data_IF_427754243196
#
_entry.id   IF_427754243196
#
_cell.length_a   1.000
_cell.length_b   1.000
_cell.length_c   1.000
_cell.angle_alpha   90.00
_cell.angle_beta   90.00
_cell.angle_gamma   90.00
#
_symmetry.space_group_name_H-M   'P 1'
#
loop_
_entity.id
_entity.type
_entity.pdbx_description
1 polymer ?
#
# COMPACT_ATOMS: atom_id res chain seq x y z
N UNK A 1 8.82 -14.89 -1.17
CA UNK A 1 7.71 -14.46 -0.20
C UNK A 1 6.50 -13.84 -1.12
N UNK A 2 6.62 -12.97 -2.15
CA UNK A 2 5.93 -12.49 -3.28
C UNK A 2 5.70 -13.50 -4.53
N UNK A 3 6.80 -14.24 -5.06
CA UNK A 3 7.07 -15.41 -5.85
C UNK A 3 6.26 -16.54 -5.43
N UNK A 4 6.82 -16.46 -4.04
CA UNK A 4 6.06 -17.87 -3.40
C UNK A 4 4.27 -18.07 -3.25
N UNK A 5 3.91 -17.08 -2.77
CA UNK A 5 2.33 -16.67 -2.17
C UNK A 5 1.62 -16.67 -3.48
N UNK A 6 1.95 -16.09 -4.59
CA UNK A 6 0.80 -16.14 -5.84
C UNK A 6 0.52 -17.51 -6.08
N UNK A 7 -0.61 -17.62 -6.56
CA UNK A 7 -0.82 -18.88 -7.68
C UNK A 7 -0.05 -19.05 -8.90
N UNK A 8 0.27 -20.41 -9.34
CA UNK A 8 1.66 -20.95 -10.50
C UNK A 8 0.79 -20.21 -11.64
N UNK A 9 1.53 -19.47 -12.28
CA UNK A 9 1.31 -18.90 -13.53
C UNK A 9 0.75 -20.19 -14.59
N UNK A 10 -0.07 -19.69 -15.43
CA UNK A 10 -0.43 -20.70 -16.66
C UNK A 10 0.71 -21.01 -17.44
N UNK A 11 1.31 -22.31 -17.98
CA UNK A 11 2.51 -22.02 -18.44
C UNK A 11 2.77 -21.69 -19.72
N UNK A 12 3.66 -20.57 -19.78
CA UNK A 12 3.21 -19.77 -20.84
C UNK A 12 5.55 -20.74 -21.87
N UNK A 13 4.77 -20.46 -22.88
CA UNK A 13 6.37 -20.96 -23.73
C UNK A 13 7.29 -20.07 -23.38
N UNK A 14 8.20 -20.62 -23.21
CA UNK A 14 9.54 -19.74 -22.79
C UNK A 14 9.99 -18.84 -23.78
N UNK A 15 9.69 -18.75 -24.84
CA UNK A 15 10.27 -17.60 -25.71
C UNK A 15 9.21 -16.34 -25.43
N UNK A 16 8.47 -16.61 -25.16
CA UNK A 16 6.82 -15.61 -24.65
C UNK A 16 7.65 -14.86 -23.14
N UNK A 17 7.65 -15.91 -22.44
CA UNK A 17 8.59 -15.48 -21.25
C UNK A 17 10.01 -14.76 -21.19
N UNK A 18 10.96 -14.69 -22.17
CA UNK A 18 11.75 -14.04 -22.20
C UNK A 18 11.54 -13.18 -23.18
N UNK A 19 10.90 -12.89 -23.83
CA UNK A 19 10.50 -11.79 -25.08
C UNK A 19 10.18 -10.51 -23.95
N UNK A 20 9.30 -11.34 -23.01
CA UNK A 20 8.43 -10.35 -22.80
C UNK A 20 9.05 -9.77 -21.64
N UNK A 21 9.85 -10.67 -20.56
CA UNK A 21 10.85 -10.37 -19.73
C UNK A 21 11.89 -9.52 -20.22
N UNK A 22 12.40 -9.66 -21.30
CA UNK A 22 13.47 -8.55 -22.64
C UNK A 22 12.90 -7.15 -22.64
N UNK A 23 11.45 -7.15 -22.63
CA UNK A 23 10.81 -6.09 -22.86
C UNK A 23 10.70 -5.52 -21.97
N UNK A 24 10.26 -6.14 -20.86
CA UNK A 24 10.11 -4.68 -19.90
C UNK A 24 11.06 -4.50 -18.98
N UNK A 25 12.41 -5.03 -18.78
CA UNK A 25 13.12 -4.55 -18.67
C UNK A 25 14.14 -3.16 -19.82
N UNK A 26 13.30 -3.75 -20.59
CA UNK A 26 14.09 -2.10 -21.60
C UNK A 26 12.97 -1.08 -22.08
N UNK A 27 12.11 -1.34 -21.08
CA UNK A 27 10.85 -0.59 -21.51
C UNK A 27 11.27 1.26 -20.82
N UNK A 28 11.24 2.06 -21.85
CA UNK A 28 11.31 3.60 -21.33
C UNK A 28 10.14 4.34 -22.25
N UNK A 29 10.18 5.37 -21.23
CA UNK A 29 8.84 6.41 -22.45
C UNK A 29 9.14 6.44 -24.05
N UNK A 30 10.72 6.51 -23.90
CA UNK A 30 10.69 6.90 -25.73
C UNK A 30 10.24 5.80 -26.59
N UNK A 31 9.93 4.69 -25.84
CA UNK A 31 10.24 3.38 -26.68
C UNK A 31 9.04 2.37 -26.59
N UNK A 32 8.18 3.02 -25.48
CA UNK A 32 6.73 2.64 -25.29
C UNK A 32 5.57 2.24 -26.17
N UNK A 33 5.47 3.13 -27.40
CA UNK A 33 4.70 2.73 -28.55
C UNK A 33 5.57 1.77 -29.12
N UNK A 34 6.59 1.58 -29.49
CA UNK A 34 6.95 0.26 -30.32
C UNK A 34 7.19 -0.61 -29.81
N UNK A 35 7.29 -0.94 -27.78
CA UNK A 35 6.86 -1.95 -27.07
C UNK A 35 5.58 -2.30 -27.31
N UNK A 36 5.05 -1.70 -27.22
CA UNK A 36 3.02 -1.92 -27.37
C UNK A 36 2.98 -2.79 -28.34
N UNK A 37 3.59 -2.11 -29.50
CA UNK A 37 3.04 -2.74 -31.06
C UNK A 37 3.92 -4.40 -31.31
N UNK A 38 5.01 -4.44 -30.54
CA UNK A 38 5.69 -5.42 -30.60
C UNK A 38 5.41 -6.81 -29.71
N UNK A 39 4.97 -6.26 -28.64
CA UNK A 39 3.77 -7.00 -27.40
C UNK A 39 2.65 -7.70 -27.93
N UNK A 40 2.30 -6.68 -28.97
CA UNK A 40 0.99 -6.99 -29.83
C UNK A 40 0.70 -8.08 -30.62
N UNK A 41 1.97 -8.38 -31.02
CA UNK A 41 2.38 -8.90 -31.92
C UNK A 41 2.39 -10.46 -31.36
N UNK A 42 2.94 -10.99 -30.58
CA UNK A 42 3.09 -12.23 -29.65
C UNK A 42 2.37 -12.45 -28.55
N UNK A 43 1.23 -11.95 -28.09
CA UNK A 43 0.77 -11.70 -26.67
C UNK A 43 -0.70 -12.13 -27.16
N UNK A 44 -0.96 -13.39 -26.70
CA UNK A 44 -2.38 -14.02 -26.74
C UNK A 44 -3.36 -13.82 -25.14
N UNK A 45 -4.22 -14.11 -25.52
CA UNK A 45 -5.28 -14.10 -24.26
C UNK A 45 -4.68 -15.03 -23.28
N UNK A 46 -4.26 -16.67 -23.03
CA UNK A 46 -3.46 -17.01 -22.58
C UNK A 46 -2.43 -16.57 -21.85
N UNK A 47 -1.42 -15.45 -22.50
CA UNK A 47 -0.23 -14.93 -21.84
C UNK A 47 -0.71 -14.20 -20.88
N UNK A 48 -1.48 -13.67 -20.62
CA UNK A 48 -2.27 -12.21 -20.01
C UNK A 48 -2.16 -12.31 -18.56
N UNK A 49 -2.25 -13.43 -18.01
CA UNK A 49 -1.74 -13.92 -16.34
C UNK A 49 -0.33 -13.94 -16.09
N UNK A 50 0.01 -14.57 -17.15
CA UNK A 50 1.72 -14.26 -17.01
C UNK A 50 2.01 -12.57 -17.18
N UNK A 51 2.00 -11.88 -18.06
CA UNK A 51 2.13 -10.45 -18.03
C UNK A 51 1.60 -10.30 -16.42
N UNK A 52 0.46 -9.96 -16.57
CA UNK A 52 -0.57 -9.56 -15.07
C UNK A 52 0.89 -9.83 -13.94
N UNK A 53 0.56 -10.95 -13.83
CA UNK A 53 1.82 -11.59 -12.35
C UNK A 53 3.20 -11.38 -12.78
N UNK A 54 4.23 -11.01 -13.37
CA UNK A 54 5.40 -10.45 -14.24
C UNK A 54 5.41 -9.03 -13.99
N UNK A 55 4.34 -8.29 -14.24
CA UNK A 55 4.20 -6.74 -13.91
C UNK A 55 4.30 -6.60 -12.40
N UNK A 56 3.18 -6.90 -11.76
CA UNK A 56 3.04 -6.40 -10.29
C UNK A 56 4.25 -7.10 -9.16
N UNK A 57 4.36 -8.64 -9.42
CA UNK A 57 5.49 -9.15 -8.65
C UNK A 57 7.09 -8.62 -8.82
N UNK A 58 7.30 -8.63 -10.22
CA UNK A 58 8.82 -8.64 -11.04
C UNK A 58 8.88 -7.22 -10.88
N UNK A 59 8.16 -6.23 -11.15
CA UNK A 59 8.38 -4.60 -11.82
C UNK A 59 7.26 -3.67 -10.53
N UNK A 60 6.31 -4.06 -10.61
CA UNK A 60 5.65 -2.79 -9.59
C UNK A 60 5.86 -3.05 -8.02
N UNK A 61 6.32 -4.45 -7.77
CA UNK A 61 6.51 -4.44 -6.03
C UNK A 61 8.25 -4.02 -6.29
N UNK A 62 8.88 -4.01 -7.15
CA UNK A 62 10.46 -3.55 -7.01
C UNK A 62 10.65 -1.93 -7.46
N UNK A 63 10.11 -1.26 -8.37
CA UNK A 63 9.85 -0.09 -9.37
C UNK A 63 9.49 0.85 -9.03
N UNK A 64 9.55 1.85 -8.10
CA UNK A 64 8.14 2.76 -7.87
C UNK A 64 8.43 3.28 -8.65
N UNK A 65 9.19 3.61 -9.11
CA UNK A 65 10.14 5.19 -9.91
C UNK A 65 9.21 4.89 -11.58
N UNK A 66 8.79 3.34 -12.03
CA UNK A 66 8.46 3.07 -13.39
C UNK A 66 6.46 2.60 -13.32
N UNK A 67 6.04 2.67 -12.04
CA UNK A 67 4.68 2.78 -12.34
C UNK A 67 4.13 3.52 -13.11
N UNK A 68 4.41 4.75 -13.30
CA UNK A 68 3.22 5.27 -14.13
C UNK A 68 3.33 4.89 -15.54
N UNK A 69 4.59 4.53 -15.94
CA UNK A 69 5.18 4.14 -17.58
C UNK A 69 4.29 2.84 -17.43
N UNK A 70 4.44 2.03 -16.62
CA UNK A 70 3.78 0.42 -16.61
C UNK A 70 2.36 0.49 -17.01
N UNK A 71 1.72 1.65 -15.76
CA UNK A 71 0.58 1.59 -16.12
C UNK A 71 -0.32 2.44 -17.44
N UNK A 72 0.87 3.27 -17.94
CA UNK A 72 0.33 3.61 -19.32
C UNK A 72 0.41 2.39 -20.02
N UNK A 73 1.76 1.52 -20.38
CA UNK A 73 2.07 0.63 -21.13
C UNK A 73 0.88 -0.51 -20.91
N UNK A 74 -0.46 -0.45 -19.69
CA UNK A 74 -1.33 -1.20 -20.00
C UNK A 74 -2.56 -0.54 -20.70
N UNK A 75 -2.82 0.52 -20.20
CA UNK A 75 -3.62 1.02 -21.17
C UNK A 75 -3.67 1.07 -22.48
N UNK A 76 -2.35 1.07 -23.05
CA UNK A 76 -2.19 1.47 -24.53
C UNK A 76 -2.23 -0.05 -24.99
N UNK A 77 -1.82 -1.05 -24.69
CA UNK A 77 -1.87 -2.29 -24.85
C UNK A 77 -3.82 -2.08 -25.25
N UNK A 78 -4.39 -1.89 -24.01
CA UNK A 78 -6.18 -1.81 -24.36
C UNK A 78 -6.93 -3.04 -24.44
N UNK A 79 -5.95 -3.80 -23.48
CA UNK A 79 -6.80 -5.18 -23.07
C UNK A 79 -7.53 -5.38 -21.56
N UNK A 80 -9.06 -5.16 -21.93
CA UNK A 80 -9.64 -5.16 -20.78
C UNK A 80 -9.35 -6.36 -19.65
N UNK A 81 -9.47 -7.06 -19.87
CA UNK A 81 -8.87 -8.35 -19.37
C UNK A 81 -7.88 -8.59 -18.65
N UNK A 82 -6.69 -7.66 -19.18
CA UNK A 82 -5.51 -7.35 -18.91
C UNK A 82 -5.52 -6.61 -17.98
N UNK A 83 -6.14 -5.59 -17.91
CA UNK A 83 -6.73 -4.77 -17.12
C UNK A 83 -7.02 -5.28 -15.77
N UNK A 84 -7.98 -6.43 -15.74
CA UNK A 84 -8.61 -6.84 -14.59
C UNK A 84 -7.79 -7.97 -14.21
N UNK A 85 -6.63 -8.77 -14.47
CA UNK A 85 -6.27 -9.62 -14.18
C UNK A 85 -4.64 -8.61 -13.64
N UNK A 86 -4.07 -7.32 -13.79
CA UNK A 86 -2.86 -6.75 -13.20
C UNK A 86 -3.99 -6.19 -12.24
N UNK A 87 -5.16 -5.90 -11.67
CA UNK A 87 -5.56 -5.22 -10.84
C UNK A 87 -5.64 -6.43 -9.84
N UNK A 88 -5.94 -7.46 -10.43
CA UNK A 88 -6.27 -8.76 -9.35
C UNK A 88 -5.16 -9.40 -8.70
N UNK A 89 -3.86 -9.62 -9.72
CA UNK A 89 -2.79 -9.64 -9.28
C UNK A 89 -1.93 -9.06 -7.92
N UNK A 90 -2.39 -7.46 -8.17
CA UNK A 90 -2.11 -6.73 -7.62
C UNK A 90 -2.66 -6.83 -6.15
N UNK A 91 -3.86 -6.92 -5.70
CA UNK A 91 -4.83 -7.43 -4.86
C UNK A 91 -3.94 -8.76 -4.17
N UNK A 92 -4.02 -9.83 -5.04
CA UNK A 92 -3.39 -10.86 -4.55
C UNK A 92 -1.90 -10.75 -3.53
N UNK A 93 -1.11 -9.96 -4.42
CA UNK A 93 0.62 -9.69 -3.77
C UNK A 93 0.48 -8.85 -2.54
N UNK A 94 -0.65 -7.86 -2.45
CA UNK A 94 -1.04 -6.90 -1.25
C UNK A 94 -0.85 -8.47 -0.37
N UNK A 95 -2.56 -8.79 -0.33
CA UNK A 95 -3.02 -9.83 0.54
C UNK A 95 -1.49 -11.07 1.14
N UNK A 96 -0.61 -11.81 -0.14
CA UNK A 96 0.50 -12.18 0.32
C UNK A 96 1.20 -11.77 1.80
N UNK A 97 1.50 -10.62 0.80
CA UNK A 97 2.54 -9.68 2.50
C UNK A 97 2.02 -9.51 3.27
N UNK A 98 0.85 -9.07 3.29
CA UNK A 98 -0.48 -8.69 4.44
C UNK A 98 -0.62 -9.81 5.47
N UNK A 99 -0.39 -11.17 4.91
CA UNK A 99 -1.03 -12.30 5.87
C UNK A 99 0.92 -13.08 6.18
N UNK A 100 1.70 -12.23 5.62
CA UNK A 100 3.33 -12.95 6.33
C UNK A 100 3.58 -12.38 8.00
N UNK A 101 3.78 -12.60 8.30
CA UNK A 101 4.40 -12.50 9.47
C UNK A 101 5.50 -11.48 9.65
N UNK A 102 6.61 -11.87 8.65
CA UNK A 102 7.77 -11.27 8.52
C UNK A 102 7.30 -9.67 8.10
N UNK A 103 6.68 -9.61 7.97
CA UNK A 103 5.89 -7.75 7.52
C UNK A 103 5.84 -7.21 8.71
N UNK A 104 6.29 -7.70 10.06
CA UNK A 104 6.34 -6.88 11.59
C UNK A 104 7.59 -6.67 11.19
N UNK A 105 8.53 -7.36 11.12
CA UNK A 105 10.50 -7.13 11.36
C UNK A 105 11.11 -6.86 9.84
N UNK A 106 10.79 -8.06 8.32
CA UNK A 106 11.69 -7.35 7.46
C UNK A 106 11.27 -6.27 6.62
N UNK A 107 12.21 -5.39 6.74
CA UNK A 107 12.10 -4.34 6.03
C UNK A 107 11.99 -4.15 4.90
N UNK A 108 12.95 -4.97 4.01
CA UNK A 108 12.28 -5.13 2.31
C UNK A 108 10.84 -5.42 2.57
N UNK A 109 10.40 -5.96 3.23
CA UNK A 109 8.84 -6.99 2.69
C UNK A 109 8.10 -5.95 3.09
N UNK A 110 8.28 -4.65 3.92
CA UNK A 110 7.46 -3.48 4.49
C UNK A 110 7.96 -2.87 2.86
N UNK A 111 9.18 -2.53 2.50
CA UNK A 111 9.01 -1.95 1.17
C UNK A 111 8.23 -2.41 -0.14
N UNK A 112 8.18 -3.22 -0.09
CA UNK A 112 7.51 -4.21 -1.34
C UNK A 112 6.14 -3.32 -1.05
N UNK A 113 5.46 -3.94 -0.18
CA UNK A 113 4.65 -3.34 0.40
C UNK A 113 3.90 -1.88 0.11
N UNK A 114 4.81 -1.02 0.71
CA UNK A 114 4.74 0.41 0.43
C UNK A 114 4.44 0.30 -1.18
N UNK A 115 5.94 -0.04 -2.09
CA UNK A 115 5.28 -0.07 -3.50
C UNK A 115 3.85 -0.56 -3.95
N UNK A 116 3.48 -1.89 -3.72
CA UNK A 116 2.13 -2.17 -4.16
C UNK A 116 1.23 -1.06 -3.37
N UNK A 117 1.25 -0.40 -2.94
CA UNK A 117 0.36 0.75 -1.80
C UNK A 117 0.28 1.55 -2.98
N UNK A 118 0.84 2.14 -3.27
CA UNK A 118 1.29 3.32 -4.16
C UNK A 118 0.57 2.80 -5.43
N UNK A 119 1.02 1.56 -6.24
CA UNK A 119 0.78 1.23 -7.19
C UNK A 119 -0.58 0.60 -7.46
N UNK A 120 -1.38 0.16 -6.34
CA UNK A 120 -3.00 -0.14 -6.20
C UNK A 120 -3.47 1.75 -6.37
N UNK A 121 -2.78 2.60 -5.65
CA UNK A 121 -3.44 3.81 -5.52
C UNK A 121 -3.58 4.52 -7.24
N UNK A 122 -2.53 4.64 -7.90
CA UNK A 122 -2.52 4.75 -9.06
C UNK A 122 -3.32 3.87 -10.17
N UNK A 123 -3.38 2.86 -10.15
CA UNK A 123 -3.86 1.92 -10.94
C UNK A 123 -5.92 2.23 -10.65
N UNK A 124 -6.09 2.71 -9.40
CA UNK A 124 -7.53 2.70 -8.87
C UNK A 124 -7.96 3.98 -8.78
N UNK A 125 -7.69 4.18 -7.49
CA UNK A 125 -7.96 5.83 -6.79
C UNK A 125 -7.60 6.89 -7.97
N UNK A 126 -6.78 6.64 -8.41
CA UNK A 126 -5.48 7.94 -8.92
C UNK A 126 -6.68 8.08 -10.63
N UNK A 127 -7.30 6.58 -10.92
CA UNK A 127 -8.06 6.52 -12.32
C UNK A 127 -9.91 6.98 -11.73
N UNK A 128 -10.34 7.31 -10.74
CA UNK A 128 -11.27 7.17 -10.56
C UNK A 128 -12.07 6.25 -10.31
N UNK A 129 -11.04 4.90 -9.91
CA UNK A 129 -11.94 3.57 -10.02
C UNK A 129 -11.79 3.40 -8.01
N UNK A 130 -12.61 2.77 -7.56
CA UNK A 130 -12.77 2.37 -5.80
C UNK A 130 -12.03 1.60 -5.97
N UNK A 131 -11.67 1.70 -4.51
CA UNK A 131 -11.12 0.15 -3.63
C UNK A 131 -12.58 -0.40 -3.21
N UNK A 132 -12.84 -1.63 -3.64
CA UNK A 132 -14.05 -2.11 -3.31
C UNK A 132 -13.85 -2.90 -1.57
N UNK A 133 -14.31 -3.25 -0.93
CA UNK A 133 -13.97 -3.27 0.57
C UNK A 133 -14.15 -5.00 0.38
N UNK A 134 -14.48 -5.55 -0.31
CA UNK A 134 -14.59 -7.03 -0.37
C UNK A 134 -13.28 -7.47 -0.85
N UNK A 135 -12.62 -6.31 -2.21
CA UNK A 135 -10.76 -6.49 -2.22
C UNK A 135 -10.23 -6.64 -1.49
N UNK A 136 -10.08 -5.50 -0.78
CA UNK A 136 -9.03 -5.11 0.38
C UNK A 136 -10.33 -3.55 1.20
N UNK A 137 -10.29 -4.50 2.02
CA UNK A 137 -11.46 -3.29 3.29
C UNK A 137 -9.88 -2.34 4.35
N UNK A 138 -9.91 -1.31 3.76
CA UNK A 138 -8.31 0.00 4.60
C UNK A 138 -8.79 -0.12 6.27
N UNK A 139 -9.90 0.02 6.28
CA UNK A 139 -10.43 -0.01 8.02
C UNK A 139 -10.44 -0.90 8.67
N UNK A 140 -10.63 -2.05 8.01
CA UNK A 140 -10.43 -3.03 8.81
C UNK A 140 -9.30 -3.90 8.90
N UNK A 141 -8.23 -3.41 7.87
CA UNK A 141 -7.10 -4.01 7.65
C UNK A 141 -6.25 -3.14 8.89
N UNK A 142 -6.81 -1.89 9.51
CA UNK A 142 -5.84 -0.71 10.07
C UNK A 142 -6.53 -0.97 12.09
N UNK A 143 -7.47 -1.61 11.78
CA UNK A 143 -7.73 -2.55 12.98
C UNK A 143 -7.05 -3.52 13.25
N UNK A 144 -7.11 -5.05 12.61
CA UNK A 144 -6.39 -5.77 12.41
C UNK A 144 -4.85 -5.73 12.21
N UNK A 145 -4.33 -4.73 11.73
CA UNK A 145 -3.13 -4.33 11.52
C UNK A 145 -2.83 -3.89 13.36
N UNK A 146 -3.41 -2.89 13.77
CA UNK A 146 -3.72 -2.83 15.56
C UNK A 146 -3.49 -4.15 16.41
N UNK A 147 -4.39 -5.09 16.15
CA UNK A 147 -4.94 -6.45 16.96
C UNK A 147 -3.49 -7.38 16.70
N UNK A 148 -2.97 -6.99 15.95
CA UNK A 148 -1.82 -7.85 15.34
C UNK A 148 -0.19 -7.41 15.52
N UNK A 149 -0.39 -6.41 15.80
CA UNK A 149 0.77 -5.54 16.21
C UNK A 149 1.78 -5.19 14.54
N UNK A 150 1.12 -5.10 13.39
CA UNK A 150 0.98 -4.95 12.57
C UNK A 150 1.30 -3.56 11.69
N UNK A 151 0.99 -2.29 12.62
CA UNK A 151 0.62 -1.12 12.00
C UNK A 151 2.21 -0.57 11.52
N UNK A 152 2.91 -0.62 11.91
CA UNK A 152 4.51 -0.90 11.12
C UNK A 152 4.72 -1.11 9.60
N UNK A 153 3.79 -1.60 9.18
CA UNK A 153 3.55 -2.14 7.75
C UNK A 153 2.02 -1.68 7.64
N UNK A 154 1.18 -1.83 8.25
CA UNK A 154 -0.08 -1.16 7.12
C UNK A 154 -0.61 0.48 7.21
N UNK A 155 0.07 1.16 8.06
CA UNK A 155 -0.13 2.73 8.27
C UNK A 155 0.50 3.02 6.96
N UNK A 156 1.87 3.07 6.92
CA UNK A 156 2.74 3.31 5.65
C UNK A 156 1.91 2.95 4.06
N UNK A 157 1.43 1.37 4.43
CA UNK A 157 1.31 1.01 3.04
C UNK A 157 -0.37 1.72 2.98
N UNK A 158 -1.65 1.74 3.76
CA UNK A 158 -2.49 2.47 3.13
C UNK A 158 -2.33 4.08 3.15
N UNK A 159 -1.50 4.49 3.69
CA UNK A 159 -0.86 5.86 3.27
C UNK A 159 -0.26 6.14 1.99
N UNK A 160 0.27 4.99 1.23
CA UNK A 160 0.74 5.04 -0.18
C UNK A 160 -0.43 4.65 -0.85
N UNK A 161 -1.86 4.02 -0.55
CA UNK A 161 -2.83 3.92 -1.30
C UNK A 161 -3.53 5.40 -1.24
N UNK A 162 -3.31 6.04 -0.23
CA UNK A 162 -4.62 7.43 -0.19
C UNK A 162 -3.26 8.54 -0.36
N UNK A 163 -2.64 8.52 -0.96
CA UNK A 163 -1.75 9.53 -1.59
C UNK A 163 -2.26 10.21 -3.11
N UNK A 164 -2.60 9.40 -3.62
CA UNK A 164 -2.86 9.38 -4.85
C UNK A 164 -4.64 9.76 -5.17
N UNK A 165 -5.01 9.83 -3.56
CA UNK A 165 -6.65 10.81 -3.30
C UNK A 165 -6.76 11.97 -4.25
N UNK A 166 -5.26 13.28 -4.02
CA UNK A 166 -5.12 14.24 -4.01
C UNK A 166 -5.35 14.54 -5.75
N UNK A 167 -5.10 13.64 -6.84
CA UNK A 167 -5.21 13.56 -8.42
C UNK A 167 -6.73 13.52 -8.56
N UNK A 168 -7.41 12.49 -7.86
CA UNK A 168 -8.64 11.85 -7.96
C UNK A 168 -9.31 13.46 -7.82
N UNK A 169 -10.73 13.22 -8.94
CA UNK A 169 -12.05 13.89 -9.04
C UNK A 169 -13.01 13.25 -8.13
N UNK A 170 -12.82 12.17 -8.13
CA UNK A 170 -13.76 11.40 -7.24
C UNK A 170 -13.57 11.83 -5.77
N UNK A 171 -12.48 11.17 -5.26
CA UNK A 171 -11.72 10.28 -4.10
C UNK A 171 -10.90 11.26 -3.45
N UNK A 172 -10.62 12.81 -4.09
CA UNK A 172 -10.20 14.22 -3.02
C UNK A 172 -11.10 14.55 -2.16
N UNK A 173 -10.32 15.03 -1.11
CA UNK A 173 -10.84 15.79 0.12
C UNK A 173 -12.13 16.85 -0.69
N UNK A 174 -12.86 17.19 0.15
CA UNK A 174 -13.64 15.78 1.10
C UNK A 174 -14.46 14.59 1.18
N UNK A 175 -14.28 14.14 0.55
CA UNK A 175 -14.94 12.89 -0.05
C UNK A 175 -15.23 12.02 1.30
N UNK A 176 -15.99 11.52 2.05
CA UNK A 176 -16.52 10.78 2.52
C UNK A 176 -15.75 8.89 3.31
N UNK A 177 -15.84 8.39 1.85
CA UNK A 177 -14.74 7.13 2.03
C UNK A 177 -13.44 7.67 2.76
N UNK A 178 -12.85 8.80 1.86
CA UNK A 178 -11.56 9.37 2.49
C UNK A 178 -11.38 9.66 3.77
N UNK A 179 -12.21 10.30 4.10
CA UNK A 179 -12.53 11.67 5.50
C UNK A 179 -12.11 10.24 6.34
N UNK A 180 -13.00 9.21 6.16
CA UNK A 180 -13.42 8.42 6.98
C UNK A 180 -12.40 7.86 7.84
N UNK A 181 -11.28 7.32 6.30
CA UNK A 181 -10.01 6.75 6.76
C UNK A 181 -8.87 7.56 7.53
N UNK A 182 -8.79 8.96 7.04
CA UNK A 182 -8.04 9.60 7.36
C UNK A 182 -8.35 10.09 9.10
N UNK A 183 -9.30 10.12 9.20
CA UNK A 183 -10.17 10.26 10.65
C UNK A 183 -9.51 9.24 11.45
N UNK A 184 -9.52 7.81 11.11
CA UNK A 184 -8.95 6.92 11.49
C UNK A 184 -7.66 6.51 12.01
N UNK A 185 -7.04 6.97 10.83
CA UNK A 185 -5.58 7.14 10.87
C UNK A 185 -4.74 8.36 11.95
N UNK A 186 -5.40 9.32 12.15
CA UNK A 186 -5.72 10.54 12.98
C UNK A 186 -5.58 9.87 14.62
N UNK A 187 -7.00 9.24 14.76
CA UNK A 187 -7.28 8.38 15.72
C UNK A 187 -6.29 7.41 16.28
N UNK A 188 -5.94 6.95 15.23
CA UNK A 188 -4.40 5.70 15.65
C UNK A 188 -3.47 6.90 15.83
N UNK A 189 -3.04 7.26 15.57
CA UNK A 189 -1.62 8.44 15.69
C UNK A 189 -2.02 9.06 16.62
N UNK A 190 -2.73 9.15 17.44
CA UNK A 190 -3.03 9.76 18.77
C UNK A 190 -2.72 8.68 19.76
N UNK A 191 -2.94 7.92 19.61
CA UNK A 191 -2.79 6.61 20.78
C UNK A 191 -1.26 6.60 21.50
N UNK A 192 -1.30 6.23 22.64
CA UNK A 192 -0.46 6.58 23.86
C UNK A 192 0.58 5.65 23.38
N UNK A 193 2.19 6.22 23.58
CA UNK A 193 3.00 5.16 23.42
C UNK A 193 3.49 4.69 21.35
N UNK A 194 2.75 5.17 20.85
CA UNK A 194 2.98 4.86 19.60
C UNK A 194 4.40 4.96 18.71
N UNK A 195 4.81 4.60 17.88
CA UNK A 195 5.95 5.05 17.50
C UNK A 195 6.34 6.35 16.65
N UNK A 196 6.76 6.90 17.15
CA UNK A 196 6.86 8.38 16.31
C UNK A 196 7.08 7.91 14.71
N UNK A 197 7.51 6.93 13.88
CA UNK A 197 8.10 6.55 12.55
C UNK A 197 6.44 6.60 12.26
N UNK A 198 5.32 6.06 12.72
CA UNK A 198 3.82 6.26 12.51
C UNK A 198 2.95 6.95 12.46
N UNK A 199 3.61 7.98 13.55
CA UNK A 199 3.05 8.87 13.31
C UNK A 199 3.43 10.27 12.32
N UNK A 200 4.76 10.27 11.97
CA UNK A 200 5.38 11.00 11.14
C UNK A 200 4.65 10.29 9.55
N UNK A 201 5.08 9.25 9.08
CA UNK A 201 3.93 8.62 8.17
C UNK A 201 2.38 9.32 8.04
N UNK A 202 2.04 9.27 8.79
CA UNK A 202 0.38 9.94 9.13
C UNK A 202 0.29 11.61 8.66
N UNK A 203 1.31 12.54 9.30
CA UNK A 203 1.43 13.64 9.31
C UNK A 203 1.97 14.26 7.95
N UNK A 204 3.08 13.16 6.96
CA UNK A 204 3.48 13.36 5.79
C UNK A 204 2.52 13.10 5.20
N UNK A 205 1.80 12.21 4.83
CA UNK A 205 0.24 11.79 3.92
C UNK A 205 -0.55 13.03 4.20
N UNK A 206 -0.95 14.02 5.26
CA UNK A 206 -1.69 15.27 5.16
C UNK A 206 -0.76 16.17 4.43
N UNK A 207 0.16 16.24 4.81
CA UNK A 207 0.93 17.45 4.19
C UNK A 207 0.86 17.13 2.34
N UNK A 208 1.13 15.83 1.29
CA UNK A 208 1.28 15.63 0.09
C UNK A 208 -0.34 15.70 0.01
N UNK A 209 -1.89 15.80 1.09
CA UNK A 209 -2.78 16.14 0.61
C UNK A 209 -3.35 16.84 0.57
N UNK A 210 -2.09 18.17 1.27
CA UNK A 210 -2.52 19.91 1.56
C UNK A 210 -3.45 20.01 2.56
N UNK A 211 -3.93 18.75 3.50
CA UNK A 211 -4.60 19.34 4.82
C UNK A 211 -4.10 19.19 6.07
N UNK A 212 -4.73 20.16 7.31
CA UNK A 212 -4.44 20.43 8.70
C UNK A 212 -4.76 19.37 9.43
N UNK A 213 -3.56 18.86 10.12
CA UNK A 213 -3.88 17.61 11.04
C UNK A 213 -5.00 18.42 12.10
N UNK A 214 -5.00 19.45 12.41
CA UNK A 214 -6.53 20.36 13.50
C UNK A 214 -7.79 20.23 12.71
N UNK A 215 -7.92 20.68 11.38
CA UNK A 215 -9.52 20.05 10.36
C UNK A 215 -9.49 18.86 11.23
N UNK A 216 -8.64 18.32 10.49
CA UNK A 216 -8.93 16.57 10.84
C UNK A 216 -9.77 16.07 12.60
N UNK A 217 -8.95 17.27 13.18
CA UNK A 217 -9.28 17.50 15.22
C UNK A 217 -10.51 17.63 15.34
N UNK A 218 -10.62 18.61 14.56
CA UNK A 218 -12.09 19.13 14.78
C UNK A 218 -13.09 18.47 14.44
N UNK A 219 -12.97 17.95 13.15
CA UNK A 219 -13.93 17.29 12.74
C UNK A 219 -14.42 16.03 13.73
N UNK A 220 -13.07 15.21 13.78
CA UNK A 220 -13.66 13.80 14.92
C UNK A 220 -14.43 14.57 16.46
N UNK A 221 -13.94 15.27 16.68
CA UNK A 221 -14.41 16.52 17.93
C UNK A 221 -15.83 16.74 17.33
N UNK A 222 -16.28 17.39 16.67
CA UNK A 222 -17.58 17.82 15.76
C UNK A 222 -18.61 16.56 15.28
N UNK A 223 -17.77 15.39 15.26
CA UNK A 223 -18.80 13.87 14.38
C UNK A 223 -17.71 13.13 15.43
N UNK A 224 -18.06 12.57 16.75
CA UNK A 224 -16.87 11.55 16.90
C UNK A 224 -17.35 10.16 16.04
N UNK A 225 -16.99 9.42 15.85
CA UNK A 225 -16.97 8.32 15.67
C UNK A 225 -16.72 7.16 16.67
N UNK A 226 -17.63 6.97 17.29
CA UNK A 226 -17.91 6.25 18.67
C UNK A 226 -17.40 4.67 18.29
N UNK A 227 -17.79 4.17 17.00
CA UNK A 227 -18.13 3.20 16.96
C UNK A 227 -16.41 2.90 16.57
N UNK A 228 -15.47 3.39 16.07
CA UNK A 228 -13.87 3.33 16.00
C UNK A 228 -13.07 3.53 17.17
N UNK A 229 -13.62 4.58 18.08
CA UNK A 229 -13.25 5.12 19.37
C UNK A 229 -13.20 3.89 20.12
N UNK A 230 -14.34 3.03 20.04
CA UNK A 230 -14.62 2.31 21.42
C UNK A 230 -13.81 0.84 20.96
N UNK A 231 -13.55 0.52 19.40
CA UNK A 231 -13.34 -0.58 18.92
C UNK A 231 -11.65 -0.24 18.91
N UNK A 232 -10.97 0.68 18.80
CA UNK A 232 -9.55 1.34 19.43
C UNK A 232 -9.19 0.71 20.52
N UNK A 233 -10.16 0.75 21.18
CA UNK A 233 -9.36 1.28 22.63
C UNK A 233 -10.17 -0.21 23.39
N UNK A 234 -10.46 -1.36 23.04
CA UNK A 234 -11.17 -2.33 22.86
C UNK A 234 -9.70 -3.24 22.33
N UNK A 235 -9.22 -2.75 20.95
CA UNK A 235 -8.09 -3.99 20.79
C UNK A 235 -6.69 -3.35 21.76
N UNK A 236 -6.74 -2.20 21.70
CA UNK A 236 -5.86 -1.30 22.83
C UNK A 236 -5.60 -2.38 24.55
N UNK A 237 -7.00 -2.93 24.85
CA UNK A 237 -6.84 -3.91 26.26
C UNK A 237 -6.28 -5.03 26.25
N UNK A 238 -6.22 -5.56 24.95
CA UNK A 238 -5.89 -6.86 24.28
C UNK A 238 -4.38 -7.22 23.50
N UNK A 239 -3.62 -6.46 23.00
CA UNK A 239 -2.69 -6.15 22.72
C UNK A 239 -1.17 -6.00 24.02
N UNK A 240 -0.34 -6.85 23.81
CA UNK A 240 1.36 -6.84 24.12
C UNK A 240 1.68 -5.49 23.70
N UNK A 241 1.70 -4.19 24.42
CA UNK A 241 2.50 -2.98 24.16
C UNK A 241 3.76 -3.18 24.40
N UNK A 242 3.97 -4.03 25.56
CA UNK A 242 5.30 -4.35 25.47
C UNK A 242 6.92 -4.89 24.43
N UNK A 243 5.67 -5.75 23.98
CA UNK A 243 6.39 -7.12 23.01
C UNK A 243 5.93 -6.18 21.55
N UNK A 244 5.18 -5.50 21.13
CA UNK A 244 5.37 -4.85 20.01
C UNK A 244 5.87 -4.01 19.24
N UNK A 245 5.76 -4.17 17.79
CA UNK A 245 6.68 -3.56 16.74
C UNK A 245 6.38 -1.87 16.94
N UNK A 246 5.25 -1.47 16.87
CA UNK A 246 3.97 -0.38 16.43
C UNK A 246 4.69 0.73 17.94
N UNK A 247 4.36 -0.22 18.99
CA UNK A 247 5.12 0.88 20.47
C UNK A 247 6.11 0.91 20.56
N UNK A 248 6.30 2.27 21.45
CA UNK A 248 7.61 2.29 22.41
C UNK A 248 7.25 1.08 23.56
N UNK A 249 8.49 0.48 23.60
CA UNK A 249 8.43 0.06 24.67
C UNK A 249 8.90 1.25 26.38
N UNK A 250 7.93 1.01 27.16
CA UNK A 250 8.35 2.19 28.00
C UNK A 250 9.95 1.11 29.05
N UNK A 251 10.79 1.59 28.50
CA UNK A 251 12.01 1.21 29.73
C UNK A 251 11.96 2.30 30.43
N UNK A 252 12.29 1.91 31.75
CA UNK A 252 12.75 2.75 32.38
C UNK A 252 13.96 3.68 32.05
N UNK A 253 13.38 5.19 31.74
CA UNK A 253 14.72 6.28 31.31
C UNK A 253 15.75 6.03 32.80
N UNK A 254 16.57 5.04 32.52
CA UNK A 254 18.04 5.49 33.12
C UNK A 254 18.70 6.64 33.25
N UNK A 255 18.44 7.65 34.71
CA UNK A 255 18.55 8.55 35.08
C UNK A 255 20.21 9.07 33.79
N UNK A 256 20.15 9.87 33.52
CA UNK A 256 21.31 10.61 33.01
C UNK A 256 22.32 10.85 33.74
N UNK A 257 23.05 9.35 33.37
CA UNK A 257 24.49 9.52 34.47
C UNK A 257 25.13 11.19 34.52
N UNK A 258 25.04 11.85 35.18
CA UNK A 258 26.27 12.96 34.52
C UNK A 258 27.62 12.90 34.52
N UNK A 259 28.58 13.70 33.48
CA UNK A 259 29.49 12.83 33.45
C UNK A 259 30.54 13.65 34.72
N UNK A 260 30.82 12.46 35.39
CA UNK A 260 32.03 13.29 36.61
C UNK A 260 32.79 14.07 35.50
N UNK A 261 32.88 15.41 35.83
CA UNK A 261 33.84 15.76 35.81
C UNK A 261 35.30 15.70 36.87
N UNK A 262 35.93 14.70 36.44
CA UNK A 262 37.58 14.75 37.17
C UNK A 262 38.85 14.83 36.03
#
# INVERSE_FOLDING_TARGET
>A
TLVSCTEPVTDVPQDVADKTSFLMNNLMEANLEQTVVEMKKFLQPSHWGFLAQHLVVKRASLEPNYHRLYLTLVEKLGLKELEALVLNSSYSSCKALLQSEKVRHSTSERALLKNLGSWLGLLTIARNKPLLTKNLSIKELLFEGMQKGMLIAIVPFVCKVLEHCGASKIFKPPNPWMMGILMLLVEIRGLPDLKWTLMFEVEVLLQRLSIDMGDITQQIAKNPDKTNMQRLEQIRKTIDIHNSTDFMSKEPHAPHAKPKAE
#
